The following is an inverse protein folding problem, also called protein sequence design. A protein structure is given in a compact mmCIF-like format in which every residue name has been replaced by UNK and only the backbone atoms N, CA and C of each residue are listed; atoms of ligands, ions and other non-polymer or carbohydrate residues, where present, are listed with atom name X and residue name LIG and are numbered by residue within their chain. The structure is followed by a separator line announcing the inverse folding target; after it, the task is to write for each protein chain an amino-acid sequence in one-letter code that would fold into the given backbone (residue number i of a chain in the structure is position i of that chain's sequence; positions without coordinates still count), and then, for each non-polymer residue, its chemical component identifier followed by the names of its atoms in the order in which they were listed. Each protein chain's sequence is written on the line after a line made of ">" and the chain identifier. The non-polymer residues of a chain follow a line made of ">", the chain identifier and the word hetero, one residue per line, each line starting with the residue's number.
data_IF_627934218484
#
_entry.id   IF_627934218484
#
_cell.length_a   1.000
_cell.length_b   1.000
_cell.length_c   1.000
_cell.angle_alpha   90.00
_cell.angle_beta   90.00
_cell.angle_gamma   90.00
#
_symmetry.space_group_name_H-M   'P 1'
#
loop_
_entity.id
_entity.type
_entity.pdbx_description
1 polymer ?
#
# COMPACT_ATOMS: atom_id res chain seq x y z
N UNK A 1 -17.44 6.66 36.92
CA UNK A 1 -16.15 6.05 36.53
C UNK A 1 -16.52 4.73 35.49
N UNK A 2 -17.01 4.83 34.00
CA UNK A 2 -17.29 3.93 33.18
C UNK A 2 -16.34 3.18 33.05
N UNK A 3 -16.26 2.21 33.97
CA UNK A 3 -15.21 1.22 33.85
C UNK A 3 -15.51 -0.34 32.78
N UNK A 4 -15.31 0.11 31.21
CA UNK A 4 -15.39 -0.82 30.45
C UNK A 4 -14.23 -1.94 30.15
N UNK A 5 -14.85 -3.32 30.77
CA UNK A 5 -13.65 -5.00 30.22
C UNK A 5 -13.04 -4.78 29.57
N UNK A 6 -11.15 -4.66 29.75
CA UNK A 6 -10.18 -4.50 28.51
C UNK A 6 -10.73 -6.26 27.87
N UNK A 7 -10.73 -5.72 26.30
CA UNK A 7 -10.56 -6.98 25.23
C UNK A 7 -9.13 -6.68 25.09
N UNK A 8 -8.55 -7.31 25.36
CA UNK A 8 -7.05 -7.47 25.09
C UNK A 8 -6.83 -7.65 23.40
N UNK A 9 -7.69 -8.11 22.69
CA UNK A 9 -7.26 -7.28 21.11
C UNK A 9 -7.87 -6.05 20.78
N UNK A 10 -8.10 -5.13 21.43
CA UNK A 10 -8.36 -3.81 20.99
C UNK A 10 -7.31 -3.02 21.21
N UNK A 11 -6.16 -3.36 22.79
CA UNK A 11 -5.27 -2.91 23.30
C UNK A 11 -4.17 -2.39 22.42
N UNK A 12 -3.50 -4.09 21.90
CA UNK A 12 -2.62 -4.20 20.83
C UNK A 12 -3.05 -3.87 19.66
N UNK A 13 -3.97 -3.60 18.96
CA UNK A 13 -4.31 -2.33 17.67
C UNK A 13 -4.27 -1.18 18.06
N UNK A 14 -4.77 -0.39 19.69
CA UNK A 14 -4.74 0.85 19.49
C UNK A 14 -3.09 1.44 19.99
N UNK A 15 -2.40 0.47 20.35
CA UNK A 15 -0.98 0.64 20.51
C UNK A 15 -0.26 0.63 19.28
N UNK A 16 -0.66 -0.34 18.31
CA UNK A 16 -0.21 -0.21 17.04
C UNK A 16 -0.12 1.28 16.18
N UNK A 17 -1.46 1.71 16.33
CA UNK A 17 -2.23 2.95 15.67
C UNK A 17 -1.30 3.82 16.31
N UNK A 18 -1.72 4.06 17.64
CA UNK A 18 -0.71 5.25 18.54
C UNK A 18 0.76 5.49 17.75
N UNK A 19 1.52 4.24 18.21
CA UNK A 19 2.86 4.12 17.44
C UNK A 19 3.18 4.69 16.54
N UNK A 20 2.66 4.27 15.02
CA UNK A 20 2.51 4.74 13.61
C UNK A 20 2.23 6.15 13.51
N UNK A 21 1.30 6.48 14.46
CA UNK A 21 0.74 8.08 14.41
C UNK A 21 1.86 8.69 15.21
N UNK A 22 2.67 8.60 16.38
CA UNK A 22 3.65 9.22 17.18
C UNK A 22 4.85 9.06 15.97
N UNK A 23 5.27 7.95 15.48
CA UNK A 23 5.94 8.00 14.33
C UNK A 23 6.00 9.16 13.17
N UNK A 24 4.78 9.19 12.59
CA UNK A 24 4.51 10.07 11.70
C UNK A 24 3.90 11.51 11.77
N UNK A 25 3.88 11.93 13.27
CA UNK A 25 4.28 13.05 13.78
C UNK A 25 5.75 14.06 13.27
N UNK A 26 6.87 13.09 13.25
CA UNK A 26 7.53 13.71 12.82
C UNK A 26 7.62 14.02 11.08
N UNK A 27 8.64 15.09 10.81
CA UNK A 27 8.62 15.41 9.39
C UNK A 27 9.39 14.57 8.28
N UNK A 28 10.13 13.45 9.05
CA UNK A 28 11.12 12.69 8.80
C UNK A 28 11.29 11.32 8.42
N UNK A 29 11.75 11.00 7.48
CA UNK A 29 11.41 9.51 7.17
C UNK A 29 11.05 8.19 8.09
N UNK A 30 9.91 7.53 8.09
CA UNK A 30 10.05 6.78 9.14
C UNK A 30 9.80 5.36 8.50
N UNK A 31 11.30 4.26 9.08
CA UNK A 31 11.56 3.42 8.40
C UNK A 31 10.13 2.25 8.97
N UNK A 32 10.15 1.74 7.95
CA UNK A 32 8.85 0.52 8.12
C UNK A 32 9.46 -0.48 9.17
N UNK A 33 10.37 -0.76 8.87
CA UNK A 33 11.21 -1.26 9.77
C UNK A 33 10.67 -1.37 11.58
N UNK A 34 10.46 -0.40 11.63
CA UNK A 34 10.26 -0.15 13.44
C UNK A 34 9.09 -0.38 13.90
N UNK A 35 7.85 -0.63 12.66
CA UNK A 35 6.81 -1.20 13.10
C UNK A 35 7.15 -2.26 13.07
N UNK A 36 7.62 -3.51 12.77
CA UNK A 36 7.76 -4.88 12.38
C UNK A 36 7.34 -5.41 13.51
N UNK A 37 8.00 -5.03 14.74
CA UNK A 37 7.58 -5.67 15.60
C UNK A 37 6.17 -5.44 16.53
N UNK A 38 5.56 -4.04 16.34
CA UNK A 38 4.57 -4.10 16.94
C UNK A 38 3.08 -4.34 15.94
N UNK A 39 3.10 -4.64 14.71
CA UNK A 39 2.48 -5.42 13.71
C UNK A 39 2.59 -6.30 14.10
N UNK A 40 3.10 -7.24 14.55
CA UNK A 40 3.62 -8.88 14.53
C UNK A 40 3.21 -9.32 15.52
N UNK A 41 3.24 -8.16 16.43
CA UNK A 41 2.29 -8.31 18.34
C UNK A 41 0.35 -7.82 18.07
N UNK A 42 0.27 -7.02 17.15
CA UNK A 42 -1.41 -6.51 16.94
C UNK A 42 -1.90 -7.72 16.44
N UNK A 43 -1.21 -8.93 16.05
CA UNK A 43 -2.18 -10.09 15.54
C UNK A 43 -2.95 -9.96 14.43
N UNK A 44 -2.54 -9.16 13.53
CA UNK A 44 -3.63 -8.84 12.12
C UNK A 44 -4.57 -10.47 11.81
N UNK A 45 -5.68 -9.74 11.07
CA UNK A 45 -6.72 -11.03 10.56
C UNK A 45 -5.81 -11.13 8.98
N UNK A 46 -5.33 -9.85 8.59
CA UNK A 46 -5.03 -9.72 7.45
C UNK A 46 -3.86 -10.43 7.45
N UNK A 47 -2.81 -11.06 8.28
CA UNK A 47 -1.24 -10.97 8.56
C UNK A 47 -1.12 -11.84 9.54
N UNK A 48 -1.74 -13.20 9.19
CA UNK A 48 -1.73 -14.18 10.71
C UNK A 48 -0.51 -14.61 10.58
N UNK A 49 0.09 -14.81 9.42
CA UNK A 49 1.90 -15.65 9.37
C UNK A 49 2.88 -14.28 9.88
N UNK A 50 2.71 -13.68 10.41
CA UNK A 50 3.47 -12.24 10.90
C UNK A 50 4.91 -12.65 11.54
N UNK A 51 5.03 -13.35 12.38
CA UNK A 51 5.86 -14.09 13.11
C UNK A 51 6.74 -15.39 12.91
N UNK A 52 5.89 -16.40 11.88
CA UNK A 52 6.53 -17.20 11.20
C UNK A 52 7.45 -17.23 10.08
N UNK A 53 8.62 -17.88 10.10
CA UNK A 53 9.68 -17.94 8.98
C UNK A 53 9.18 -18.02 7.54
N UNK A 54 7.75 -19.27 7.94
CA UNK A 54 7.24 -19.27 6.67
C UNK A 54 6.32 -18.25 5.47
N UNK A 55 6.36 -17.84 4.66
CA UNK A 55 5.47 -16.76 4.03
C UNK A 55 4.14 -16.97 4.22
N UNK A 56 3.21 -16.18 4.60
CA UNK A 56 2.10 -15.89 4.28
C UNK A 56 1.57 -15.39 3.39
N UNK A 57 1.45 -16.35 2.00
CA UNK A 57 1.03 -16.38 1.35
C UNK A 57 -0.46 -15.46 0.76
N UNK A 58 -1.20 -15.44 1.67
CA UNK A 58 -2.50 -14.31 1.85
C UNK A 58 -2.44 -13.14 2.00
N UNK A 59 -1.45 -12.85 2.97
CA UNK A 59 -0.98 -11.44 2.71
C UNK A 59 -0.63 -10.99 1.80
N UNK A 60 0.90 -11.65 1.65
CA UNK A 60 1.65 -11.34 0.55
C UNK A 60 0.69 -10.85 -0.67
N UNK A 61 -0.15 -12.14 -0.91
CA UNK A 61 -1.09 -11.71 -2.11
C UNK A 61 -2.42 -10.56 -2.14
N UNK A 62 -2.74 -10.07 -0.83
CA UNK A 62 -3.85 -8.86 -0.76
C UNK A 62 -2.80 -7.34 -0.62
N UNK A 63 -1.68 -7.77 -0.62
CA UNK A 63 -0.84 -6.76 0.00
C UNK A 63 -0.22 -6.39 -1.90
N UNK A 64 0.07 -6.99 -2.69
CA UNK A 64 0.33 -6.79 -4.03
C UNK A 64 -0.95 -6.42 -4.81
N UNK A 65 -2.27 -6.63 -4.33
CA UNK A 65 -3.76 -6.29 -4.88
C UNK A 65 -3.65 -4.74 -4.35
N UNK A 66 -3.36 -4.37 -3.50
CA UNK A 66 -3.88 -3.35 -3.12
C UNK A 66 -2.54 -2.27 -2.95
N UNK A 67 -1.34 -2.51 -3.99
CA UNK A 67 0.06 -1.84 -3.99
C UNK A 67 -0.03 -1.70 -5.27
N UNK A 68 0.64 -0.45 -5.80
CA UNK A 68 1.06 -0.27 -7.41
C UNK A 68 2.18 -1.65 -8.11
N UNK A 69 1.87 -2.08 -9.29
CA UNK A 69 2.79 -2.73 -9.54
C UNK A 69 4.64 -2.73 -9.29
N UNK A 70 4.93 -0.96 -9.23
CA UNK A 70 6.21 -0.54 -9.11
C UNK A 70 6.95 -0.47 -7.50
N UNK A 71 6.25 -1.19 -6.74
CA UNK A 71 6.22 -1.01 -5.18
C UNK A 71 7.33 -1.65 -4.41
N UNK A 72 8.06 -2.89 -5.71
CA UNK A 72 9.35 -3.83 -5.60
C UNK A 72 10.27 -2.50 -5.55
N UNK A 73 10.55 -1.28 -6.33
CA UNK A 73 11.22 -0.54 -6.94
C UNK A 73 11.30 0.24 -6.08
N UNK A 74 9.83 1.31 -5.04
CA UNK A 74 9.55 1.58 -4.52
C UNK A 74 10.65 1.64 -2.75
N UNK A 75 11.49 2.79 -2.06
CA UNK A 75 11.98 3.11 -1.22
C UNK A 75 11.63 3.63 0.34
N UNK A 76 10.48 5.10 -0.64
CA UNK A 76 10.14 6.27 0.15
C UNK A 76 8.73 6.20 -0.25
N UNK A 77 7.67 5.94 1.00
CA UNK A 77 6.41 6.22 -0.04
C UNK A 77 6.08 7.81 1.37
N UNK A 78 5.80 8.88 0.01
CA UNK A 78 5.30 10.04 0.85
C UNK A 78 3.81 10.27 0.80
N UNK A 79 2.93 10.79 1.98
CA UNK A 79 1.68 10.99 1.95
C UNK A 79 1.61 12.62 2.24
N UNK A 80 0.38 12.89 1.46
CA UNK A 80 -0.14 14.56 1.40
C UNK A 80 -1.23 14.72 0.64
N UNK A 81 -2.29 15.64 1.45
CA UNK A 81 -3.77 15.52 0.40
C UNK A 81 -3.32 16.36 -0.02
N UNK A 82 -2.66 17.61 -0.45
CA UNK A 82 -2.67 18.30 -1.92
C UNK A 82 -1.59 18.52 -2.76
N UNK A 83 -1.23 18.74 -4.30
CA UNK A 83 0.17 18.86 -4.29
C UNK A 83 0.80 20.81 -3.73
N UNK A 84 0.05 20.94 -3.33
CA UNK A 84 0.66 22.48 -2.87
C UNK A 84 1.39 22.07 -1.09
N UNK A 85 1.01 20.95 -0.85
CA UNK A 85 1.56 20.18 0.46
C UNK A 85 2.98 19.30 -0.12
N UNK A 86 2.50 18.71 -1.41
CA UNK A 86 3.94 17.90 -1.75
C UNK A 86 5.00 19.19 -2.01
N UNK A 87 4.12 20.00 -2.87
CA UNK A 87 5.53 20.93 -3.39
C UNK A 87 6.11 22.10 -2.34
N UNK A 88 5.56 22.19 -1.28
CA UNK A 88 6.27 22.70 -0.24
C UNK A 88 7.16 21.74 0.68
N UNK A 89 7.42 20.59 0.69
CA UNK A 89 7.94 19.64 1.18
C UNK A 89 9.15 18.90 0.19
N UNK A 90 9.37 19.50 -0.72
CA UNK A 90 10.45 19.49 -1.90
C UNK A 90 9.75 18.08 -2.58
N UNK A 91 8.41 17.73 -2.97
CA UNK A 91 8.48 17.25 -4.04
C UNK A 91 7.48 18.26 -5.17
N UNK A 92 8.36 18.91 -5.63
CA UNK A 92 7.38 19.94 -6.96
C UNK A 92 6.90 19.17 -7.61
N UNK A 93 6.22 19.11 -8.59
CA UNK A 93 5.34 18.49 -9.65
C UNK A 93 5.23 17.11 -9.79
N UNK A 94 4.68 16.24 -8.24
CA UNK A 94 3.95 15.21 -8.28
C UNK A 94 3.17 14.14 -9.18
N UNK A 95 2.60 15.58 -9.76
CA UNK A 95 1.32 15.21 -10.92
C UNK A 95 1.62 14.60 -12.14
N UNK A 96 2.72 15.15 -12.53
CA UNK A 96 3.88 15.35 -13.94
C UNK A 96 4.63 13.78 -13.70
N UNK A 97 4.56 13.46 -12.52
CA UNK A 97 5.32 11.77 -12.38
C UNK A 97 4.62 10.83 -12.88
N UNK A 98 4.69 9.59 -13.18
CA UNK A 98 4.45 8.56 -13.38
C UNK A 98 3.50 8.45 -12.41
N UNK A 99 1.73 8.31 -13.52
CA UNK A 99 0.50 8.26 -12.48
C UNK A 99 0.69 6.34 -12.26
N UNK A 100 0.30 5.55 -11.04
CA UNK A 100 0.38 4.50 -10.84
C UNK A 100 -1.03 4.19 -10.46
N UNK A 101 -1.73 2.84 -10.31
CA UNK A 101 -2.70 2.25 -9.55
C UNK A 101 -2.29 0.89 -9.37
N UNK A 102 -3.14 0.84 -8.17
CA UNK A 102 -3.31 -0.81 -7.50
C UNK A 102 -4.31 -1.64 -8.05
N UNK A 103 -4.67 -2.93 -8.49
CA UNK A 103 -5.55 -3.57 -8.72
C UNK A 103 -7.03 -3.18 -7.71
N UNK A 104 -6.61 -3.38 -6.55
CA UNK A 104 -7.67 -2.65 -5.46
C UNK A 104 -7.66 -1.72 -4.66
N UNK A 105 -8.28 -1.28 -4.13
CA UNK A 105 -8.48 0.21 -3.26
C UNK A 105 -7.47 1.25 -4.13
N UNK A 106 -8.06 1.46 -5.08
CA UNK A 106 -7.44 2.44 -6.18
C UNK A 106 -6.97 3.51 -4.97
N UNK A 107 -5.91 4.30 -5.69
CA UNK A 107 -5.70 5.53 -4.58
C UNK A 107 -4.42 6.59 -5.59
N UNK A 108 -4.90 8.00 -6.00
CA UNK A 108 -4.27 8.70 -6.78
C UNK A 108 -2.92 8.30 -6.25
N UNK A 109 -1.97 7.77 -7.18
CA UNK A 109 -0.55 7.78 -6.61
C UNK A 109 0.33 7.92 -7.58
N UNK A 110 1.84 8.44 -7.75
CA UNK A 110 2.19 8.95 -8.61
C UNK A 110 4.08 8.61 -8.42
N UNK A 111 4.58 7.77 -9.15
CA UNK A 111 5.96 6.94 -8.84
C UNK A 111 6.96 8.01 -10.19
N UNK A 112 7.87 8.62 -9.59
CA UNK A 112 9.25 9.38 -9.94
C UNK A 112 10.17 8.47 -10.89
N UNK A 113 9.75 6.93 -11.09
CA UNK A 113 10.84 6.58 -11.83
C UNK A 113 11.53 6.15 -11.32
N UNK A 114 11.95 6.38 -9.85
CA UNK A 114 13.12 5.76 -9.12
C UNK A 114 12.84 5.06 -8.05
N UNK A 115 12.51 5.94 -7.16
CA UNK A 115 12.69 5.23 -5.73
C UNK A 115 11.01 5.68 -4.88
N UNK A 116 10.84 6.72 -5.44
CA UNK A 116 9.48 7.32 -4.52
C UNK A 116 8.61 6.99 -5.09
N UNK A 117 7.36 7.13 -4.35
CA UNK A 117 5.95 6.94 -4.29
C UNK A 117 5.32 8.26 -3.60
N UNK A 118 4.41 9.06 -4.06
CA UNK A 118 3.60 9.95 -3.63
C UNK A 118 2.13 9.02 -3.96
N UNK A 119 1.76 9.54 -2.62
CA UNK A 119 0.14 8.33 -2.85
C UNK A 119 -0.60 10.21 -1.72
N UNK A 120 -1.59 10.40 -2.27
CA UNK A 120 -2.63 11.10 -1.78
C UNK A 120 -3.34 10.53 -1.12
N UNK A 121 -3.68 11.04 0.49
CA UNK A 121 -4.27 10.87 1.54
C UNK A 121 -5.94 11.48 1.58
N UNK A 122 -6.94 10.86 1.56
CA UNK A 122 -8.19 11.90 1.91
C UNK A 122 -8.62 11.88 2.93
N UNK A 123 -8.16 10.32 3.74
CA UNK A 123 -8.68 10.29 5.49
C UNK A 123 -7.57 9.96 6.26
N UNK A 124 -7.55 9.72 7.68
CA UNK A 124 -6.63 8.90 8.56
C UNK A 124 -7.22 7.57 8.27
N UNK A 125 -8.07 7.36 7.51
CA UNK A 125 -8.61 5.86 7.28
C UNK A 125 -7.27 5.15 6.03
N UNK A 126 -6.53 6.10 5.17
CA UNK A 126 -6.14 5.92 4.28
C UNK A 126 -4.34 5.62 4.93
N UNK A 127 -3.63 6.06 5.89
CA UNK A 127 -2.81 5.84 6.78
C UNK A 127 -3.05 4.87 7.37
N UNK A 128 -4.44 4.39 7.98
CA UNK A 128 -4.63 3.45 8.49
C UNK A 128 -4.65 1.97 7.65
N UNK A 129 -4.33 2.26 6.69
CA UNK A 129 -4.42 1.32 5.48
C UNK A 129 -3.17 0.91 4.85
N UNK A 130 -2.99 2.18 4.23
CA UNK A 130 -1.50 2.17 3.73
C UNK A 130 -0.36 1.35 4.66
N UNK A 131 -0.38 2.22 6.31
CA UNK A 131 0.98 1.38 7.12
C UNK A 131 0.97 -0.19 7.19
N UNK A 132 -0.25 0.00 7.56
CA UNK A 132 -0.49 -1.92 7.73
C UNK A 132 -0.07 -2.95 6.60
N UNK A 133 -0.23 -2.15 5.56
CA UNK A 133 0.23 -3.29 4.12
C UNK A 133 1.70 -3.15 3.87
N UNK A 134 2.14 -1.67 3.65
CA UNK A 134 3.85 -1.84 3.92
C UNK A 134 4.23 -2.43 4.38
N UNK A 135 3.81 -2.66 5.63
CA UNK A 135 4.36 -3.41 7.12
C UNK A 135 4.45 -5.00 6.24
N UNK A 136 3.45 -5.38 6.31
CA UNK A 136 3.36 -6.71 5.91
C UNK A 136 3.79 -7.09 4.87
N UNK A 137 3.47 -6.19 3.37
CA UNK A 137 4.40 -6.36 2.20
C UNK A 137 6.25 -6.28 2.71
N UNK A 138 6.53 -5.53 3.64
CA UNK A 138 7.64 -5.42 4.05
C UNK A 138 8.00 -6.89 4.71
N UNK A 139 7.72 -7.42 5.29
CA UNK A 139 8.00 -8.53 6.10
C UNK A 139 7.81 -9.86 5.42
N UNK A 140 6.92 -9.89 4.37
CA UNK A 140 6.53 -11.25 3.32
C UNK A 140 7.75 -10.79 2.51
N UNK A 141 7.93 -10.10 2.40
CA UNK A 141 9.41 -9.78 1.00
C UNK A 141 10.83 -10.02 1.78
N UNK A 142 10.44 -9.90 2.96
CA UNK A 142 12.12 -10.15 3.92
C UNK A 142 12.25 -11.61 4.24
N UNK A 143 10.74 -12.56 4.11
CA UNK A 143 11.18 -13.82 4.53
C UNK A 143 10.96 -14.33 2.64
N UNK A 144 10.60 -13.87 2.02
CA UNK A 144 10.75 -14.23 0.46
C UNK A 144 12.70 -13.94 0.27
N UNK A 145 13.27 -13.14 0.66
CA UNK A 145 14.54 -12.90 0.48
C UNK A 145 15.66 -13.82 1.15
N UNK A 146 15.27 -13.67 2.34
CA UNK A 146 15.80 -15.31 3.31
C UNK A 146 15.41 -16.45 2.42
N UNK A 147 14.43 -16.98 2.27
CA UNK A 147 14.41 -18.27 1.48
C UNK A 147 14.82 -18.33 0.04
N UNK A 148 15.29 -17.39 -0.70
CA UNK A 148 15.20 -17.01 -1.69
C UNK A 148 17.53 -17.45 -1.88
N UNK A 149 17.89 -17.04 -0.55
CA UNK A 149 19.53 -17.11 -0.34
C UNK A 149 20.03 -18.96 -0.76
N UNK A 150 18.89 -20.06 -0.86
CA UNK A 150 19.38 -20.87 -1.10
C UNK A 150 20.64 -21.35 -2.55
N UNK A 151 21.10 -21.58 -2.37
CA UNK A 151 22.27 -21.29 -3.73
C UNK A 151 21.11 -21.71 -4.86
N UNK A 152 20.74 -23.44 -4.93
CA UNK A 152 20.12 -24.00 -6.02
C UNK A 152 19.33 -22.82 -6.47
N UNK A 153 18.04 -22.71 -5.52
CA UNK A 153 16.90 -21.70 -5.66
C UNK A 153 16.83 -20.69 -6.25
N UNK A 154 18.34 -19.27 -5.84
CA UNK A 154 18.54 -18.82 -6.22
C UNK A 154 19.34 -18.58 -7.97
N UNK A 155 20.04 -19.76 -8.02
CA UNK A 155 20.41 -19.80 -9.71
C UNK A 155 19.13 -19.82 -10.54
N UNK A 156 18.26 -20.57 -10.05
CA UNK A 156 16.98 -21.00 -10.31
C UNK A 156 16.15 -19.83 -10.84
N UNK A 157 16.02 -19.10 -9.93
CA UNK A 157 15.04 -17.63 -9.89
C UNK A 157 16.22 -16.86 -10.60
N UNK A 158 17.21 -16.75 -10.82
CA UNK A 158 17.64 -16.03 -11.99
C UNK A 158 17.58 -16.35 -13.33
N UNK A 159 17.59 -17.56 -13.47
CA UNK A 159 17.61 -18.54 -14.99
C UNK A 159 16.10 -18.07 -15.14
N UNK A 160 14.94 -18.07 -14.31
CA UNK A 160 13.98 -17.52 -15.06
C UNK A 160 13.41 -16.04 -14.95
N UNK A 161 14.81 -14.97 -14.35
CA UNK A 161 14.24 -13.81 -14.51
C UNK A 161 15.04 -13.33 -15.60
N UNK A 162 15.97 -14.28 -16.57
CA UNK A 162 16.62 -14.01 -17.26
C UNK A 162 15.96 -14.28 -18.35
N UNK A 163 15.29 -15.33 -18.52
CA UNK A 163 14.65 -16.11 -19.25
C UNK A 163 15.13 -17.39 -20.22
N UNK A 164 16.00 -17.59 -19.80
CA UNK A 164 17.15 -19.10 -19.54
C UNK A 164 15.83 -20.54 -19.44
N UNK A 165 14.92 -20.23 -18.69
CA UNK A 165 13.57 -21.48 -18.47
C UNK A 165 12.37 -20.21 -18.54
N UNK A 166 11.80 -21.26 -19.06
CA UNK A 166 10.06 -20.82 -19.28
C UNK A 166 9.67 -20.74 -18.22
N UNK A 167 8.61 -19.94 -17.95
CA UNK A 167 7.67 -20.04 -16.65
C UNK A 167 6.59 -20.31 -16.82
N UNK A 168 6.87 -22.09 -16.63
CA UNK A 168 5.65 -23.23 -17.35
C UNK A 168 5.25 -23.62 -15.61
N UNK A 169 4.33 -24.69 -15.64
CA UNK A 169 4.04 -25.14 -14.55
C UNK A 169 4.56 -25.81 -13.71
N UNK A 170 5.77 -26.56 -14.43
CA UNK A 170 6.79 -27.43 -13.54
C UNK A 170 7.72 -26.55 -12.61
N UNK A 171 8.06 -25.10 -13.52
CA UNK A 171 8.86 -23.94 -13.25
C UNK A 171 8.22 -23.58 -11.95
N UNK A 172 6.79 -23.26 -11.73
CA UNK A 172 5.55 -22.82 -10.53
C UNK A 172 6.04 -23.88 -9.23
N UNK A 173 5.92 -25.22 -10.10
CA UNK A 173 5.86 -26.38 -8.91
C UNK A 173 7.55 -26.04 -8.26
N UNK A 174 8.78 -26.17 -8.95
CA UNK A 174 9.61 -26.23 -8.24
C UNK A 174 10.21 -24.87 -7.13
N UNK A 175 9.88 -23.12 -7.69
CA UNK A 175 9.44 -22.06 -7.20
C UNK A 175 8.59 -22.31 -5.29
N UNK A 176 7.43 -23.13 -5.98
CA UNK A 176 6.96 -23.31 -4.83
C UNK A 176 7.20 -24.38 -3.58
N UNK A 177 7.91 -25.13 -4.38
CA UNK A 177 8.88 -26.29 -3.53
C UNK A 177 9.92 -25.74 -2.52
N UNK A 178 10.76 -25.29 -3.40
CA UNK A 178 12.10 -24.27 -2.84
C UNK A 178 11.18 -23.07 -2.04
N UNK A 179 10.17 -22.53 -1.95
CA UNK A 179 10.03 -21.40 -1.07
C UNK A 179 9.10 -21.89 0.51
N UNK A 180 8.92 -23.12 0.20
CA UNK A 180 7.74 -24.09 1.14
C UNK A 180 6.54 -23.71 1.10
N UNK A 181 6.28 -23.08 0.14
CA UNK A 181 4.48 -22.51 -0.18
C UNK A 181 3.76 -23.66 -1.23
N UNK A 182 2.21 -23.39 -0.75
CA UNK A 182 1.41 -24.48 -1.67
C UNK A 182 1.55 -23.79 -3.12
N UNK A 183 1.43 -24.74 -3.74
CA UNK A 183 1.65 -24.61 -5.60
C UNK A 183 0.45 -23.55 -5.74
N UNK A 184 -0.86 -23.99 -5.49
CA UNK A 184 -1.89 -22.72 -5.90
C UNK A 184 -1.83 -21.46 -5.33
N UNK A 185 -1.05 -21.33 -4.28
CA UNK A 185 -0.54 -20.07 -4.06
C UNK A 185 0.36 -19.32 -4.96
N UNK A 186 1.66 -19.91 -5.04
CA UNK A 186 2.24 -19.52 -6.13
C UNK A 186 1.89 -19.07 -7.52
N UNK A 187 0.69 -20.06 -8.10
CA UNK A 187 -0.42 -19.90 -8.98
C UNK A 187 -0.66 -18.71 -9.04
N UNK A 188 -1.51 -18.25 -8.11
CA UNK A 188 -2.31 -17.29 -7.68
C UNK A 188 -1.34 -15.94 -7.68
N UNK A 189 -0.16 -15.95 -7.40
CA UNK A 189 0.64 -14.70 -6.87
C UNK A 189 1.48 -14.51 -8.02
N UNK A 190 2.00 -15.55 -9.18
CA UNK A 190 1.94 -15.64 -10.52
C UNK A 190 0.57 -14.66 -11.07
N UNK A 191 -0.30 -14.92 -11.36
CA UNK A 191 -1.55 -14.34 -11.94
C UNK A 191 -1.56 -13.05 -11.32
N UNK A 192 -1.33 -12.59 -10.35
CA UNK A 192 -1.90 -10.97 -9.65
C UNK A 192 -0.31 -10.43 -9.53
N UNK A 193 1.06 -10.78 -10.12
CA UNK A 193 2.47 -10.32 -10.33
C UNK A 193 2.38 -10.10 -11.86
N UNK A 194 1.85 -11.09 -12.61
CA UNK A 194 1.90 -11.24 -14.43
C UNK A 194 3.03 -11.35 -14.57
N UNK A 195 3.32 -10.96 -16.00
CA UNK A 195 4.62 -10.86 -16.99
C UNK A 195 6.04 -10.39 -15.48
N UNK A 196 5.81 -9.79 -14.70
CA UNK A 196 6.95 -9.71 -13.64
C UNK A 196 6.87 -10.21 -12.49
N UNK A 197 6.36 -11.57 -12.60
CA UNK A 197 6.65 -12.84 -11.91
C UNK A 197 8.45 -13.52 -11.40
N UNK A 198 8.77 -13.27 -12.62
CA UNK A 198 9.71 -13.63 -12.31
C UNK A 198 11.31 -12.60 -11.57
N UNK A 199 11.12 -11.38 -12.32
CA UNK A 199 11.76 -10.20 -12.10
C UNK A 199 11.79 -10.10 -10.92
N UNK A 200 10.44 -10.02 -10.39
CA UNK A 200 10.15 -9.52 -9.08
C UNK A 200 10.97 -10.85 -7.65
N UNK A 201 11.12 -12.14 -8.29
CA UNK A 201 11.36 -13.12 -7.96
C UNK A 201 12.84 -12.92 -7.76
N UNK A 202 13.64 -12.34 -8.68
CA UNK A 202 14.94 -12.05 -8.67
C UNK A 202 15.00 -10.98 -8.19
N UNK A 203 14.59 -9.86 -8.24
CA UNK A 203 14.56 -8.52 -7.01
C UNK A 203 14.54 -8.62 -5.73
N UNK A 204 13.92 -9.92 -4.96
CA UNK A 204 13.69 -10.37 -3.84
C UNK A 204 14.61 -11.14 -3.67
N UNK A 205 15.14 -11.71 -4.41
CA UNK A 205 16.60 -12.63 -4.32
C UNK A 205 17.55 -11.82 -3.99
N UNK A 206 17.76 -10.48 -4.68
CA UNK A 206 18.82 -9.69 -4.74
C UNK A 206 19.18 -9.16 -3.27
N UNK A 207 17.53 -8.00 -2.93
CA UNK A 207 18.23 -7.53 -1.83
C UNK A 207 16.29 -7.26 -1.33
N UNK A 208 16.40 -7.15 0.56
CA UNK A 208 15.63 -7.01 1.35
C UNK A 208 14.42 -5.76 1.08
N UNK A 209 13.53 -5.80 1.79
CA UNK A 209 12.96 -4.85 1.27
C UNK A 209 12.65 -3.35 2.76
N UNK A 210 13.02 -2.40 2.38
CA UNK A 210 13.24 -1.21 3.40
C UNK A 210 12.72 -0.25 3.05
N UNK A 211 11.07 -0.02 3.37
CA UNK A 211 10.12 0.89 3.00
C UNK A 211 10.78 2.07 3.82
N UNK A 212 10.60 3.05 3.83
CA UNK A 212 10.36 4.70 4.47
C UNK A 212 9.21 4.85 4.01
N UNK A 213 8.50 6.04 5.36
CA UNK A 213 6.89 6.42 5.18
C UNK A 213 7.22 8.06 5.45
N UNK A 214 6.54 8.85 5.13
CA UNK A 214 6.94 10.00 5.52
C UNK A 214 5.09 10.98 4.99
N UNK A 215 4.87 11.34 6.00
CA UNK A 215 3.65 11.91 6.22
C UNK A 215 3.95 13.61 6.10
N UNK A 216 3.73 13.57 4.76
CA UNK A 216 3.99 15.48 4.81
C UNK A 216 3.13 17.00 5.18
N UNK A 217 1.83 16.25 5.39
CA UNK A 217 0.68 16.91 6.47
C UNK A 217 -0.51 15.51 7.09
N UNK A 218 -0.92 16.09 7.83
CA UNK A 218 -1.64 15.04 8.37
C UNK A 218 -2.79 15.64 9.29
N UNK A 219 -2.59 17.01 9.67
CA UNK A 219 -3.23 17.42 11.05
C UNK A 219 -4.66 17.58 10.47
N UNK A 220 -5.74 17.36 11.38
CA UNK A 220 -7.16 17.44 11.43
C UNK A 220 -7.31 19.18 11.06
N UNK A 221 -6.27 20.23 10.86
CA UNK A 221 -6.12 21.28 9.71
C UNK A 221 -6.12 21.22 8.54
N UNK A 222 -5.30 20.69 8.17
CA UNK A 222 -4.77 20.29 6.98
C UNK A 222 -6.10 19.07 6.51
N UNK A 223 -6.65 18.28 6.76
CA UNK A 223 -7.89 17.66 6.11
C UNK A 223 -8.54 18.07 6.01
N UNK A 224 -9.00 19.38 6.87
CA UNK A 224 -10.50 20.76 6.78
C UNK A 224 -10.02 21.48 5.45
N UNK A 225 -9.20 21.90 5.25
CA UNK A 225 -8.33 23.16 4.48
C UNK A 225 -8.46 21.82 2.88
N UNK A 226 -8.13 20.60 2.68
CA UNK A 226 -8.59 19.90 1.49
C UNK A 226 -10.21 19.61 1.41
N UNK A 227 -11.11 20.06 2.41
CA UNK A 227 -12.47 19.39 1.82
C UNK A 227 -13.19 21.01 1.35
N UNK A 228 -12.54 22.03 1.85
CA UNK A 228 -12.56 23.23 1.83
C UNK A 228 -12.04 23.67 0.55
N UNK A 229 -11.20 23.42 0.39
CA UNK A 229 -11.04 23.34 -1.19
C UNK A 229 -11.60 23.11 -2.06
N UNK A 230 -11.53 21.28 -2.27
CA UNK A 230 -12.54 20.66 -2.77
C UNK A 230 -14.33 21.10 -2.99
N UNK A 231 -14.70 21.62 -1.67
CA UNK A 231 -16.03 21.82 -2.29
C UNK A 231 -15.89 23.12 -2.57
N UNK A 232 -15.19 24.08 -2.60
CA UNK A 232 -15.08 25.59 -4.00
C UNK A 232 -14.84 25.08 -4.72
N UNK A 233 -13.76 24.02 -5.24
CA UNK A 233 -14.11 23.17 -6.59
C UNK A 233 -15.44 23.27 -7.20
N UNK A 234 -15.92 22.04 -6.69
CA UNK A 234 -17.02 21.65 -6.61
C UNK A 234 -18.25 22.86 -7.19
N UNK A 235 -18.06 23.45 -6.24
CA UNK A 235 -19.12 24.73 -6.49
C UNK A 235 -18.89 25.41 -6.96
N UNK A 236 -17.74 25.59 -8.05
CA UNK A 236 -17.66 26.65 -8.71
C UNK A 236 -18.06 26.22 -10.09
N UNK A 237 -17.74 24.63 -9.97
CA UNK A 237 -18.01 23.58 -11.38
C UNK A 237 -19.44 23.70 -11.46
N UNK A 238 -20.63 23.84 -10.67
CA UNK A 238 -21.31 23.51 -10.54
C UNK A 238 -22.51 24.69 -11.46
N UNK A 239 -23.78 24.85 -12.13
CA UNK A 239 -24.22 25.92 -12.75
C UNK A 239 -25.38 26.26 -11.33
N UNK A 240 -25.68 25.17 -10.47
CA UNK A 240 -26.53 25.65 -9.72
C UNK A 240 -26.36 25.96 -8.48
N UNK A 241 -27.01 27.08 -7.83
CA UNK A 241 -26.71 26.95 -6.48
C UNK A 241 -26.86 25.99 -5.26
N UNK A 242 -25.59 25.47 -5.33
CA UNK A 242 -25.89 24.31 -4.35
C UNK A 242 -25.58 24.66 -2.64
N UNK A 243 -25.47 25.77 -2.37
CA UNK A 243 -25.20 26.71 -1.19
C UNK A 243 -27.22 26.20 -0.30
N UNK A 244 -27.77 26.76 -1.26
CA UNK A 244 -29.39 27.07 -0.47
C UNK A 244 -30.33 25.48 -0.73
N UNK A 245 -29.40 24.22 -1.16
CA UNK A 245 -30.12 23.33 -1.46
C UNK A 245 -29.55 22.07 -0.71
N UNK A 246 -30.66 21.48 0.10
CA UNK A 246 -30.02 19.88 0.58
C UNK A 246 -29.18 18.76 -0.18
N UNK A 247 -28.12 18.71 0.75
CA UNK A 247 -26.82 18.05 0.11
C UNK A 247 -26.88 16.56 0.64
N UNK A 248 -26.42 15.49 0.08
CA UNK A 248 -26.57 14.18 0.55
C UNK A 248 -25.26 13.92 0.51
N UNK A 249 -24.37 13.14 1.11
CA UNK A 249 -22.74 13.08 0.97
C UNK A 249 -22.93 11.60 0.85
N UNK A 250 -22.66 10.80 -0.19
CA UNK A 250 -22.95 9.13 -0.41
C UNK A 250 -21.35 8.71 -0.75
N UNK A 251 -21.01 7.92 0.59
CA UNK A 251 -19.29 7.73 0.48
C UNK A 251 -19.35 6.11 0.06
N UNK A 252 -20.21 5.29 -0.18
CA UNK A 252 -19.81 3.91 -0.46
C UNK A 252 -21.33 3.73 -1.66
N UNK A 253 -20.43 2.69 -2.88
CA UNK A 253 -21.83 2.29 -3.63
C UNK A 253 -22.16 3.21 -4.89
N UNK A 254 -21.15 3.81 -5.23
CA UNK A 254 -21.33 5.36 -5.92
C UNK A 254 -22.01 4.34 -7.48
N UNK A 255 -22.07 3.36 -7.73
CA UNK A 255 -22.98 2.76 -8.35
C UNK A 255 -23.96 2.59 -8.85
N UNK A 256 -24.74 2.39 -7.98
CA UNK A 256 -26.12 2.52 -7.50
C UNK A 256 -26.93 4.35 -7.58
N UNK A 257 -26.07 4.86 -7.69
CA UNK A 257 -26.66 6.95 -7.54
C UNK A 257 -26.29 7.32 -9.05
N UNK A 258 -26.72 8.19 -9.46
CA UNK A 258 -26.73 8.73 -10.64
C UNK A 258 -26.45 10.35 -9.67
N UNK A 259 -25.43 10.73 -9.94
CA UNK A 259 -25.34 12.36 -10.20
C UNK A 259 -25.65 13.17 -10.44
N UNK A 260 -27.10 14.16 -9.83
CA UNK A 260 -27.27 14.80 -10.73
C UNK A 260 -26.64 16.33 -10.66
N UNK A 261 -25.51 16.71 -10.16
CA UNK A 261 -25.03 17.48 -9.69
C UNK A 261 -23.35 18.30 -10.78
N UNK A 262 -23.35 16.61 -11.32
CA UNK A 262 -22.29 17.02 -12.43
C UNK A 262 -22.17 16.19 -13.33
N UNK A 263 -23.61 15.63 -13.64
CA UNK A 263 -24.08 14.12 -14.52
C UNK A 263 -23.01 13.18 -14.59
N UNK A 264 -23.28 12.48 -15.63
CA UNK A 264 -23.17 10.78 -15.15
C UNK A 264 -21.65 10.63 -16.12
N UNK A 265 -21.48 11.57 -17.58
CA UNK A 265 -20.63 11.26 -18.21
C UNK A 265 -19.67 12.48 -18.88
N UNK A 266 -18.64 12.67 -17.92
CA UNK A 266 -17.10 13.10 -18.74
C UNK A 266 -16.13 12.55 -18.78
N UNK A 267 -16.20 11.72 -19.43
CA UNK A 267 -15.34 10.06 -19.87
C UNK A 267 -14.36 10.74 -20.41
#
# INVERSE_FOLDING_TARGET
>A
MDRRVPTTGNEEIELYIRTYYSLLRSSDEVQIKTLVESHAKMDSTLHVGAREPAIDASALIYCALRLPACIDQVRLVVLGQSQEVFARRGFADVENWQAVSAPARRRRAFFDGLETLAVYIASRSDIDDIVPILTAYQIEWNKLHRLLQGAQLRTFVAQLADGAIALDDDALAAVAAGLGMALEDVRRLNVVWGKSFASKLGQAAAAPKRFAVRLLAGSLVDYRRATSMWWQHLSAGVQYDVEQRPMYFISSNMHSLVNPLSGFALR
#
